data_IF_481642102705
#
_entry.id   IF_481642102705
#
_cell.length_a   1.000
_cell.length_b   1.000
_cell.length_c   1.000
_cell.angle_alpha   90.00
_cell.angle_beta   90.00
_cell.angle_gamma   90.00
#
_symmetry.space_group_name_H-M   'P 1'
#
loop_
_entity.id
_entity.type
_entity.pdbx_description
1 polymer ?
#
# COMPACT_ATOMS: atom_id res chain seq x y z
N UNK A 1 -18.67 -16.25 -1.87
CA UNK A 1 -18.45 -15.13 -1.90
C UNK A 1 -17.89 -14.69 -0.08
N UNK A 2 -16.70 -14.63 0.25
CA UNK A 2 -16.87 -14.13 1.65
C UNK A 2 -15.89 -12.88 1.83
N UNK A 3 -16.02 -11.63 1.98
CA UNK A 3 -14.82 -10.52 2.41
C UNK A 3 -14.80 -10.37 3.93
N UNK A 4 -13.06 -10.11 3.90
CA UNK A 4 -12.88 -9.70 5.12
C UNK A 4 -11.82 -8.49 4.55
N UNK A 5 -11.93 -7.68 6.01
CA UNK A 5 -11.42 -6.34 5.81
C UNK A 5 -9.95 -6.13 7.19
N UNK A 6 -9.25 -5.67 6.56
CA UNK A 6 -8.03 -5.89 6.52
C UNK A 6 -7.53 -4.67 7.25
N UNK A 7 -6.83 -4.31 8.33
CA UNK A 7 -6.53 -2.40 8.47
C UNK A 7 -4.86 -2.97 7.98
N UNK A 8 -4.86 -1.46 7.06
CA UNK A 8 -3.74 -1.31 6.36
C UNK A 8 -3.01 -0.02 7.11
N UNK A 9 -3.53 0.47 8.53
CA UNK A 9 -2.39 1.76 8.67
C UNK A 9 -1.61 1.41 8.96
N UNK A 10 -0.68 0.08 9.26
CA UNK A 10 0.87 0.34 9.60
C UNK A 10 1.79 0.67 7.73
N UNK A 11 0.89 0.28 7.30
CA UNK A 11 1.45 0.80 5.73
C UNK A 11 1.16 1.94 5.42
N UNK A 12 0.15 2.52 5.69
CA UNK A 12 0.08 4.10 5.42
C UNK A 12 1.11 5.20 6.42
N UNK A 13 1.25 4.60 7.10
CA UNK A 13 2.09 5.38 8.36
C UNK A 13 3.41 4.92 7.62
N UNK A 14 4.03 4.12 7.55
CA UNK A 14 5.48 3.93 6.95
C UNK A 14 5.48 4.86 5.57
N UNK A 15 4.37 4.94 4.31
CA UNK A 15 4.77 5.32 3.49
C UNK A 15 4.21 6.81 3.73
N UNK A 16 3.87 7.63 4.95
CA UNK A 16 3.76 9.02 4.79
C UNK A 16 4.93 9.21 6.46
N UNK A 17 6.24 8.54 6.14
CA UNK A 17 7.41 8.59 7.23
C UNK A 17 7.34 8.75 8.55
N UNK A 18 5.91 7.87 9.19
CA UNK A 18 5.47 7.94 10.42
C UNK A 18 6.29 6.46 10.82
N UNK A 19 7.29 6.05 11.75
CA UNK A 19 8.08 5.35 12.01
C UNK A 19 7.20 4.23 13.32
N UNK A 20 6.47 4.92 14.33
CA UNK A 20 6.25 4.90 15.47
C UNK A 20 4.78 5.26 15.43
N UNK A 21 4.22 3.99 16.49
CA UNK A 21 2.82 4.61 16.87
C UNK A 21 3.12 5.47 18.07
N UNK A 22 3.89 5.58 18.63
CA UNK A 22 4.66 7.18 19.15
C UNK A 22 4.47 8.46 18.94
N UNK A 23 5.09 8.89 17.48
CA UNK A 23 5.19 9.82 16.48
C UNK A 23 3.56 9.64 16.44
N UNK A 24 3.19 8.73 15.62
CA UNK A 24 1.54 9.10 15.55
C UNK A 24 0.51 9.55 16.24
N UNK A 25 1.06 9.13 17.57
CA UNK A 25 0.05 9.47 18.42
C UNK A 25 0.50 10.77 18.69
N UNK A 26 1.12 11.55 18.74
CA UNK A 26 1.87 12.27 19.11
C UNK A 26 1.29 13.87 17.90
N UNK A 27 1.68 13.40 16.60
CA UNK A 27 0.55 14.31 15.80
C UNK A 27 -0.87 14.09 15.56
N UNK A 28 -1.36 13.30 16.22
CA UNK A 28 -2.73 13.14 16.09
C UNK A 28 -3.16 14.30 17.13
N UNK A 29 -2.18 14.35 18.17
CA UNK A 29 -2.43 15.15 19.56
C UNK A 29 -2.52 16.91 19.10
N UNK A 30 -1.17 16.42 18.18
CA UNK A 30 -0.69 18.00 17.90
C UNK A 30 -1.51 19.02 16.68
N UNK A 31 -1.81 18.37 15.67
CA UNK A 31 -2.59 18.52 14.59
C UNK A 31 -3.81 18.22 14.20
N UNK A 32 -4.91 17.73 14.76
CA UNK A 32 -6.03 17.40 14.99
C UNK A 32 -6.80 17.21 16.26
N UNK A 33 -5.85 17.61 17.24
CA UNK A 33 -6.94 17.83 18.59
C UNK A 33 -6.70 16.11 19.16
N UNK A 34 -6.89 15.47 18.87
CA UNK A 34 -6.74 14.25 19.30
C UNK A 34 -6.14 13.42 20.03
N UNK A 35 -6.65 13.83 21.54
CA UNK A 35 -5.55 13.26 22.33
C UNK A 35 -5.83 11.35 22.47
N UNK A 36 -5.15 10.69 21.76
CA UNK A 36 -5.06 9.52 21.88
C UNK A 36 -3.43 9.22 22.54
N UNK A 37 -3.82 8.08 23.87
CA UNK A 37 -2.30 7.28 24.07
C UNK A 37 -1.56 6.45 23.03
N UNK A 38 -0.60 6.52 23.22
CA UNK A 38 0.35 5.64 22.26
C UNK A 38 -0.44 4.01 22.49
N UNK A 39 -0.08 3.68 23.53
CA UNK A 39 -0.87 2.29 24.27
C UNK A 39 -2.54 2.21 23.59
N UNK A 40 -3.20 3.09 23.29
CA UNK A 40 -5.09 2.85 22.87
C UNK A 40 -4.39 2.91 21.44
N UNK A 41 -3.73 3.63 20.65
CA UNK A 41 -3.43 3.72 19.29
C UNK A 41 -3.11 2.19 19.12
N UNK A 42 -1.89 1.88 19.42
CA UNK A 42 -1.38 0.60 19.05
C UNK A 42 -2.73 -0.70 19.44
N UNK A 43 -2.91 -0.72 20.67
CA UNK A 43 -4.19 -1.56 21.13
C UNK A 43 -5.34 -1.78 19.32
N UNK A 44 -5.64 -0.49 19.52
CA UNK A 44 -6.40 -0.21 18.30
C UNK A 44 -6.44 -0.81 16.86
N UNK A 45 -4.81 -0.62 16.18
CA UNK A 45 -4.60 -0.85 15.28
C UNK A 45 -3.96 -2.11 14.87
N UNK A 46 -3.82 -2.89 16.19
CA UNK A 46 -3.17 -4.10 16.01
C UNK A 46 -4.07 -5.31 15.90
N UNK A 47 -5.45 -4.82 16.39
CA UNK A 47 -6.94 -5.50 16.72
C UNK A 47 -7.27 -5.91 15.22
N UNK A 48 -7.12 -7.28 14.76
CA UNK A 48 -8.42 -7.48 13.36
C UNK A 48 -9.37 -6.65 13.10
N UNK A 49 -10.17 -6.16 14.16
CA UNK A 49 -11.24 -6.14 14.33
C UNK A 49 -11.35 -4.46 15.11
N UNK A 50 -10.95 -3.40 14.93
CA UNK A 50 -10.65 -2.78 15.69
C UNK A 50 -12.06 -1.47 15.93
N UNK A 51 -12.63 -1.01 17.53
CA UNK A 51 -13.60 -0.12 17.42
C UNK A 51 -13.00 0.87 16.98
N UNK A 52 -13.13 1.67 15.67
CA UNK A 52 -13.07 2.80 15.26
C UNK A 52 -14.17 3.56 15.21
N UNK A 53 -14.44 4.76 15.07
CA UNK A 53 -15.36 6.06 15.02
C UNK A 53 -14.83 6.66 14.22
N UNK A 54 -15.79 7.49 13.17
CA UNK A 54 -15.66 8.27 12.46
C UNK A 54 -14.64 9.18 12.45
N UNK A 55 -14.97 9.93 13.42
CA UNK A 55 -13.96 10.91 14.03
C UNK A 55 -12.77 10.29 13.70
N UNK A 56 -11.72 9.33 14.09
CA UNK A 56 -10.83 8.72 14.69
C UNK A 56 -10.66 8.61 13.26
N UNK A 57 -10.93 7.76 12.09
CA UNK A 57 -10.73 7.67 10.77
C UNK A 57 -10.86 8.93 10.41
N UNK A 58 -11.66 10.07 10.51
CA UNK A 58 -11.37 11.20 9.87
C UNK A 58 -9.94 12.15 10.22
N UNK A 59 -9.44 12.03 11.70
CA UNK A 59 -8.50 12.34 12.06
C UNK A 59 -7.41 11.40 11.67
N UNK A 60 -7.43 10.44 11.45
CA UNK A 60 -5.98 9.55 10.75
C UNK A 60 -5.82 9.48 8.97
N UNK A 61 -6.78 9.87 8.75
CA UNK A 61 -6.54 10.46 7.39
C UNK A 61 -6.42 11.90 6.85
N UNK A 62 -6.87 12.53 7.77
CA UNK A 62 -6.31 13.50 7.56
C UNK A 62 -4.40 14.26 8.18
N UNK A 63 -4.28 13.58 9.14
CA UNK A 63 -2.79 13.57 9.26
C UNK A 63 -1.67 12.35 8.13
N UNK A 64 -2.72 11.59 7.73
CA UNK A 64 -1.60 10.66 7.05
C UNK A 64 -1.76 10.69 5.24
N UNK A 65 -2.88 12.20 5.18
CA UNK A 65 -2.95 12.39 3.86
C UNK A 65 -3.97 11.31 2.63
N UNK A 66 -4.89 10.86 3.45
CA UNK A 66 -4.92 9.08 2.58
C UNK A 66 -6.84 9.53 2.88
N UNK A 67 -7.47 8.04 2.02
CA UNK A 67 -8.31 8.20 1.78
C UNK A 67 -9.22 7.05 3.04
N UNK A 68 -10.53 7.29 3.46
CA UNK A 68 -10.92 6.44 4.11
C UNK A 68 -10.85 4.75 3.63
N UNK A 69 -10.38 4.68 2.26
CA UNK A 69 -11.22 3.29 1.66
C UNK A 69 -9.12 3.19 2.09
N UNK A 70 -8.30 3.85 1.82
CA UNK A 70 -6.93 3.53 1.71
C UNK A 70 -6.55 2.54 3.40
N UNK A 71 -7.19 3.05 4.37
CA UNK A 71 -6.79 2.55 5.67
C UNK A 71 -7.56 0.93 5.40
N UNK A 72 -8.57 0.39 4.49
CA UNK A 72 -8.61 -1.22 4.61
C UNK A 72 -8.44 -1.52 3.34
N UNK A 73 -8.16 -3.03 3.81
CA UNK A 73 -7.55 -4.00 2.74
C UNK A 73 -8.96 -4.69 2.54
N UNK A 74 -9.38 -4.88 1.32
CA UNK A 74 -10.25 -6.03 1.17
C UNK A 74 -9.99 -7.40 0.47
N UNK A 75 -10.46 -8.18 1.13
CA UNK A 75 -9.86 -9.47 1.29
C UNK A 75 -11.02 -10.34 1.12
N UNK A 76 -11.13 -10.93 -0.60
CA UNK A 76 -12.05 -11.72 -0.98
C UNK A 76 -11.99 -13.18 -1.11
N UNK A 77 -12.57 -14.17 -0.25
CA UNK A 77 -12.14 -15.80 -0.51
C UNK A 77 -13.87 -16.04 -0.93
N UNK A 78 -13.30 -17.59 -1.20
CA UNK A 78 -14.46 -18.10 -2.15
C UNK A 78 -15.43 -17.67 -3.09
N UNK A 79 -14.87 -17.04 -4.15
CA UNK A 79 -15.38 -16.06 -5.32
C UNK A 79 -14.36 -17.70 -6.64
N UNK A 80 -15.20 -17.12 -7.45
CA UNK A 80 -15.13 -17.98 -8.33
C UNK A 80 -14.22 -16.67 -9.24
N UNK A 81 -12.96 -17.29 -10.55
CA UNK A 81 -11.84 -16.05 -11.29
C UNK A 81 -13.27 -14.44 -12.14
N UNK A 82 -14.17 -15.30 -12.44
CA UNK A 82 -15.37 -14.43 -13.18
C UNK A 82 -15.61 -13.64 -12.22
N UNK A 83 -16.26 -14.21 -11.19
CA UNK A 83 -17.02 -13.19 -9.70
C UNK A 83 -16.01 -12.00 -9.26
N UNK A 84 -14.67 -12.19 -9.69
CA UNK A 84 -13.18 -11.58 -9.34
C UNK A 84 -13.56 -10.29 -10.53
N UNK A 85 -12.92 -10.91 -11.70
CA UNK A 85 -13.12 -9.97 -13.02
C UNK A 85 -14.33 -9.18 -12.82
N UNK A 86 -15.67 -9.92 -12.52
CA UNK A 86 -16.65 -9.02 -12.44
C UNK A 86 -16.83 -7.55 -11.76
N UNK A 87 -16.03 -7.88 -10.56
CA UNK A 87 -15.73 -6.67 -9.41
C UNK A 87 -14.76 -5.89 -9.63
N UNK A 88 -13.76 -6.25 -10.35
CA UNK A 88 -12.72 -5.55 -10.79
C UNK A 88 -12.58 -4.44 -11.64
N UNK A 89 -13.92 -5.10 -13.28
CA UNK A 89 -14.30 -4.40 -14.31
C UNK A 89 -15.74 -3.59 -14.17
N UNK A 90 -16.03 -4.13 -13.02
CA UNK A 90 -16.73 -2.59 -12.38
C UNK A 90 -16.71 -1.77 -11.87
N UNK A 91 -16.05 -0.98 -13.26
CA UNK A 91 -15.50 0.02 -13.28
C UNK A 91 -16.34 1.41 -12.13
N UNK A 92 -14.83 1.34 -11.14
CA UNK A 92 -15.22 2.44 -10.79
C UNK A 92 -13.79 2.20 -9.71
N UNK A 93 -12.36 2.11 -10.56
CA UNK A 93 -11.07 2.36 -9.30
C UNK A 93 -11.18 3.00 -7.89
N UNK A 94 -11.80 3.64 -8.24
CA UNK A 94 -11.70 5.00 -6.92
C UNK A 94 -13.63 4.87 -5.75
N UNK A 95 -14.38 3.44 -6.65
CA UNK A 95 -15.63 3.55 -5.93
C UNK A 95 -15.66 2.36 -4.53
N UNK A 96 -14.35 1.51 -5.03
CA UNK A 96 -14.58 -0.04 -3.67
C UNK A 96 -13.01 -0.06 -3.62
N UNK A 97 -11.78 0.73 -3.25
CA UNK A 97 -10.23 0.56 -2.98
C UNK A 97 -9.99 -0.87 -4.19
N UNK A 98 -8.82 -1.18 -3.49
CA UNK A 98 -8.01 -2.20 -4.32
C UNK A 98 -8.43 -3.88 -3.82
N UNK A 99 -9.26 -4.18 -4.79
CA UNK A 99 -9.55 -5.75 -4.24
C UNK A 99 -8.63 -7.06 -5.30
N UNK A 100 -8.40 -7.97 -3.69
CA UNK A 100 -7.05 -8.50 -4.25
C UNK A 100 -7.65 -10.10 -3.58
N UNK A 101 -7.81 -11.12 -4.79
CA UNK A 101 -7.64 -11.99 -4.60
C UNK A 101 -6.39 -12.92 -3.54
N UNK A 102 -6.67 -13.61 -2.73
CA UNK A 102 -5.81 -14.27 -1.87
C UNK A 102 -5.73 -15.47 -2.44
N UNK A 103 -5.08 -15.79 -2.33
CA UNK A 103 -4.25 -17.60 -2.57
C UNK A 103 -5.55 -18.18 -1.61
N UNK A 104 -5.90 -19.44 -2.04
CA UNK A 104 -6.70 -20.60 -0.78
C UNK A 104 -5.57 -21.13 -0.25
N UNK A 105 -5.37 -21.12 1.00
CA UNK A 105 -4.76 -21.90 1.75
C UNK A 105 -5.23 -23.05 2.23
N UNK A 106 -4.78 -23.89 1.40
CA UNK A 106 -5.39 -25.18 2.25
C UNK A 106 -4.53 -25.03 3.13
N UNK A 107 -5.04 -25.86 4.50
CA UNK A 107 -4.11 -26.73 5.46
C UNK A 107 -3.22 -27.46 5.33
N UNK A 108 -2.15 -26.81 4.74
CA UNK A 108 -1.03 -27.82 4.69
C UNK A 108 -0.32 -28.08 5.93
N UNK A 109 0.10 -29.30 6.44
CA UNK A 109 0.89 -29.86 7.71
C UNK A 109 2.32 -29.45 7.31
N UNK A 110 2.98 -28.93 8.25
CA UNK A 110 4.39 -28.40 8.19
C UNK A 110 5.34 -30.09 7.81
N UNK A 111 5.85 -29.24 6.80
CA UNK A 111 6.98 -29.56 6.41
C UNK A 111 8.01 -28.79 5.64
N UNK A 112 9.12 -28.69 6.83
CA UNK A 112 10.38 -28.46 6.81
C UNK A 112 10.89 -27.33 5.50
N UNK A 113 11.52 -26.16 5.81
CA UNK A 113 12.36 -25.44 5.02
C UNK A 113 13.33 -26.14 4.57
N UNK A 114 13.78 -26.55 2.84
CA UNK A 114 15.26 -27.00 2.60
C UNK A 114 15.45 -25.78 1.70
N UNK A 115 16.41 -25.01 2.38
CA UNK A 115 17.19 -23.83 1.64
C UNK A 115 18.01 -24.55 0.81
N UNK A 116 18.48 -24.43 -0.97
CA UNK A 116 19.34 -24.36 -2.11
C UNK A 116 19.57 -23.16 -2.68
N UNK A 117 20.86 -22.66 -3.17
CA UNK A 117 20.99 -21.65 -3.22
C UNK A 117 21.12 -21.10 -4.75
N UNK A 118 21.11 -20.02 -4.85
CA UNK A 118 21.19 -18.71 -5.86
C UNK A 118 21.92 -19.46 -6.96
N UNK A 119 21.04 -19.76 -8.14
CA UNK A 119 21.65 -19.70 -9.40
C UNK A 119 21.64 -18.21 -10.07
N UNK A 120 22.39 -18.03 -10.49
CA UNK A 120 22.53 -15.98 -11.00
C UNK A 120 22.14 -16.14 -12.94
N UNK A 121 21.13 -16.39 -13.00
CA UNK A 121 20.75 -15.96 -14.99
C UNK A 121 20.94 -14.48 -15.02
N UNK A 122 22.04 -14.28 -15.47
CA UNK A 122 22.07 -12.87 -16.41
C UNK A 122 21.02 -12.80 -17.34
N UNK A 123 20.26 -12.47 -17.13
CA UNK A 123 19.18 -11.34 -18.22
C UNK A 123 19.92 -10.53 -18.81
N UNK A 124 20.36 -11.05 -20.62
CA UNK A 124 20.33 -10.04 -21.55
C UNK A 124 18.94 -9.03 -21.80
N UNK A 125 19.06 -7.90 -21.36
CA UNK A 125 18.24 -6.76 -21.49
C UNK A 125 18.48 -6.19 -22.65
N UNK A 126 17.40 -6.69 -23.82
CA UNK A 126 16.67 -5.66 -24.84
C UNK A 126 16.53 -4.17 -24.76
N UNK A 127 17.34 -3.55 -25.14
CA UNK A 127 17.22 -1.86 -24.95
C UNK A 127 16.18 -1.27 -25.64
N UNK A 128 16.12 -1.84 -26.66
CA UNK A 128 14.96 -1.30 -27.74
C UNK A 128 13.49 -1.07 -27.42
N UNK A 129 12.87 -1.63 -25.97
CA UNK A 129 11.48 -1.05 -25.60
C UNK A 129 11.51 -0.20 -24.53
N UNK A 130 12.85 0.20 -24.09
CA UNK A 130 12.84 1.37 -23.22
C UNK A 130 13.04 2.51 -23.96
N UNK A 131 13.25 2.93 -25.06
CA UNK A 131 13.05 4.15 -25.59
C UNK A 131 11.93 4.58 -26.10
N UNK A 132 10.27 3.71 -26.65
CA UNK A 132 9.40 4.09 -26.69
C UNK A 132 8.56 4.78 -24.99
N UNK A 133 8.83 4.64 -23.63
CA UNK A 133 8.46 5.03 -22.47
C UNK A 133 9.26 6.24 -22.00
N UNK A 134 9.84 6.58 -22.31
CA UNK A 134 10.69 7.65 -22.24
C UNK A 134 10.61 8.70 -23.49
N UNK A 135 9.81 9.63 -22.91
CA UNK A 135 9.69 10.55 -24.12
C UNK A 135 10.89 11.87 -24.34
N UNK A 136 10.75 12.37 -25.50
CA UNK A 136 11.82 13.22 -26.11
C UNK A 136 12.56 13.13 -25.50
N UNK A 137 14.00 12.97 -25.75
CA UNK A 137 15.70 13.50 -25.04
C UNK A 137 15.66 14.69 -24.87
N UNK A 138 15.71 15.41 -23.67
CA UNK A 138 15.50 17.09 -23.99
C UNK A 138 17.37 16.80 -23.40
N UNK A 139 17.55 17.60 -24.74
CA UNK A 139 19.27 17.47 -24.87
C UNK A 139 19.49 19.12 -23.99
N UNK A 140 19.89 18.65 -22.44
CA UNK A 140 20.45 20.37 -21.77
C UNK A 140 21.54 21.09 -22.56
N UNK A 141 21.13 22.24 -22.45
CA UNK A 141 22.11 22.95 -23.26
C UNK A 141 23.62 23.14 -22.10
N UNK A 142 24.52 22.27 -22.10
CA UNK A 142 25.75 23.17 -21.19
C UNK A 142 26.31 24.38 -21.53
N UNK A 143 26.61 25.48 -20.60
CA UNK A 143 26.64 26.42 -20.45
C UNK A 143 28.46 26.56 -21.49
N UNK A 144 29.46 25.35 -21.42
CA UNK A 144 30.52 25.94 -22.11
C UNK A 144 29.93 25.39 -23.61
N UNK A 145 28.92 25.35 -24.12
CA UNK A 145 28.85 25.81 -25.46
C UNK A 145 28.14 27.32 -26.17
N UNK A 146 28.48 28.21 -25.34
CA UNK A 146 27.49 29.93 -25.64
C UNK A 146 28.82 30.46 -25.51
N UNK A 147 30.13 30.47 -25.61
CA UNK A 147 31.18 30.80 -26.22
C UNK A 147 31.93 30.54 -26.99
N UNK A 148 31.65 30.98 -28.68
CA UNK A 148 32.77 31.50 -29.39
C UNK A 148 31.93 31.50 -31.24
N UNK A 149 31.96 33.26 -31.40
CA UNK A 149 32.08 33.94 -32.34
C UNK A 149 30.49 33.68 -33.38
#
# INVERSE_FOLDING_TARGET
MKVKLRNRLEVLMKDNGVSTFEEMAERMTNNQNWEITRSALSRKFRNPNPPLTLEIIAAICNELQCLPNDLFEIDISDATEEDISDLQDRILPFRYGQVKKLPNKEVEHETKIAVSPQQKRKHKVDTTVLEDVLGPNVSHLHKGKIDND
#
